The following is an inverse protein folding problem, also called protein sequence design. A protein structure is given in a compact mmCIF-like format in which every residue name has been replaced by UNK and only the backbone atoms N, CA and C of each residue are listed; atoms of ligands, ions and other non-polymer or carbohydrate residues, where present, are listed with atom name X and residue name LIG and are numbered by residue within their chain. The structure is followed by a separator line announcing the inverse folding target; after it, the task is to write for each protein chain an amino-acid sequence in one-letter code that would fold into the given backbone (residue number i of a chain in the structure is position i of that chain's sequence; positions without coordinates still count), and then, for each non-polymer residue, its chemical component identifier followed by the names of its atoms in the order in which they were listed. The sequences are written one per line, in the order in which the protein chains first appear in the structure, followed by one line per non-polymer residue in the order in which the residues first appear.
data_IF_397340222360
#
_entry.id   IF_397340222360
#
_cell.length_a   1.000
_cell.length_b   1.000
_cell.length_c   1.000
_cell.angle_alpha   90.00
_cell.angle_beta   90.00
_cell.angle_gamma   90.00
#
_symmetry.space_group_name_H-M   'P 1'
#
loop_
_entity.id
_entity.type
_entity.pdbx_description
1 polymer ?
#
# COMPACT_ATOMS: atom_id res chain seq x y z
N UNK A 1 -28.57 -0.08 5.86
CA UNK A 1 -28.58 0.84 4.18
C UNK A 1 -28.03 2.27 4.63
N UNK A 2 -26.68 2.29 3.86
CA UNK A 2 -25.89 3.75 4.29
C UNK A 2 -26.91 5.32 3.61
N UNK A 3 -27.40 6.23 4.79
CA UNK A 3 -28.23 6.96 4.01
C UNK A 3 -26.94 7.97 4.53
N UNK A 4 -27.00 9.22 2.87
CA UNK A 4 -26.08 10.18 3.01
C UNK A 4 -26.75 11.33 3.61
N UNK A 5 -27.55 11.57 3.83
CA UNK A 5 -28.07 12.61 4.58
C UNK A 5 -28.00 12.49 5.77
N UNK A 6 -27.46 10.88 6.66
CA UNK A 6 -27.18 10.91 7.97
C UNK A 6 -25.82 11.24 8.03
N UNK A 7 -24.79 10.70 7.12
CA UNK A 7 -23.11 10.86 6.99
C UNK A 7 -23.34 12.27 6.90
N UNK A 8 -23.63 13.04 5.67
CA UNK A 8 -23.58 14.75 5.49
C UNK A 8 -23.41 15.47 6.84
N UNK A 9 -24.68 14.58 7.88
CA UNK A 9 -25.16 15.39 9.60
C UNK A 9 -23.39 15.63 10.67
N UNK A 10 -22.46 14.16 9.98
CA UNK A 10 -21.72 14.01 11.08
C UNK A 10 -20.07 14.07 10.52
N UNK A 11 -20.26 14.09 9.31
CA UNK A 11 -18.77 14.32 8.49
C UNK A 11 -18.60 15.13 7.68
N UNK A 12 -17.16 15.90 7.97
CA UNK A 12 -17.20 16.95 6.90
C UNK A 12 -16.62 17.08 5.97
N UNK A 13 -15.74 15.63 5.91
CA UNK A 13 -14.76 15.24 4.79
C UNK A 13 -15.66 15.32 3.51
N UNK A 14 -15.26 14.93 2.04
CA UNK A 14 -16.05 14.80 0.44
C UNK A 14 -16.23 13.32 1.13
N UNK A 15 -17.64 12.96 0.18
CA UNK A 15 -18.55 11.67 -0.07
C UNK A 15 -18.57 11.45 -1.67
N UNK A 16 -18.06 10.36 -2.02
CA UNK A 16 -18.25 10.06 -3.23
C UNK A 16 -19.60 9.13 -3.55
N UNK A 17 -20.39 8.53 -3.94
CA UNK A 17 -20.85 7.56 -4.72
C UNK A 17 -20.58 7.09 -6.51
N UNK A 18 -20.84 5.96 -5.99
CA UNK A 18 -20.18 4.89 -7.24
C UNK A 18 -18.58 5.48 -7.97
N UNK A 19 -17.94 5.84 -6.79
CA UNK A 19 -16.45 5.82 -7.30
C UNK A 19 -16.02 5.57 -7.52
N UNK A 20 -15.52 5.59 -9.27
CA UNK A 20 -14.02 4.43 -9.75
C UNK A 20 -12.68 4.73 -9.15
N UNK A 21 -12.48 3.65 -8.67
CA UNK A 21 -11.46 3.25 -8.06
C UNK A 21 -10.18 3.16 -8.77
N UNK A 22 -9.86 3.03 -10.24
CA UNK A 22 -8.73 2.69 -10.87
C UNK A 22 -7.74 3.35 -10.51
N UNK A 23 -7.97 4.82 -10.55
CA UNK A 23 -7.40 6.51 -10.55
C UNK A 23 -6.38 6.50 -9.05
N UNK A 24 -6.94 5.79 -8.58
CA UNK A 24 -6.67 5.45 -6.94
C UNK A 24 -5.27 4.45 -6.53
N UNK A 25 -5.26 3.78 -7.71
CA UNK A 25 -4.39 2.80 -7.95
C UNK A 25 -3.25 3.04 -8.54
N UNK A 26 -2.27 2.37 -8.07
CA UNK A 26 -0.82 2.74 -8.90
C UNK A 26 -0.84 1.85 -10.18
N UNK A 27 -2.25 0.66 -10.10
CA UNK A 27 -2.18 -0.28 -11.17
C UNK A 27 -2.68 -0.46 -12.25
N UNK A 28 -3.62 1.49 -12.00
CA UNK A 28 -4.70 1.72 -12.44
C UNK A 28 -5.76 1.13 -13.40
N UNK A 29 -5.74 -0.11 -12.35
CA UNK A 29 -7.36 -1.21 -12.42
C UNK A 29 -8.04 -1.05 -11.38
N UNK A 30 -9.25 -1.20 -11.22
CA UNK A 30 -10.25 -1.17 -9.96
C UNK A 30 -11.86 -0.91 -10.45
N UNK A 31 -12.44 -1.05 -10.79
CA UNK A 31 -14.11 -0.93 -10.39
C UNK A 31 -14.52 0.27 -9.45
N UNK A 32 -16.19 0.09 -9.58
CA UNK A 32 -16.52 1.02 -8.37
C UNK A 32 -16.68 0.80 -6.98
N UNK A 33 -16.50 1.90 -5.90
CA UNK A 33 -16.78 1.77 -4.74
C UNK A 33 -17.94 2.26 -4.72
N UNK A 34 -19.21 1.69 -3.92
CA UNK A 34 -20.14 1.95 -3.43
C UNK A 34 -20.44 3.62 -2.86
N UNK A 35 -19.05 3.34 -1.77
CA UNK A 35 -19.25 5.42 -1.06
C UNK A 35 -17.52 5.16 -1.36
N UNK A 36 -17.25 6.45 -0.93
CA UNK A 36 -15.81 6.72 -1.12
C UNK A 36 -15.95 8.03 -0.27
N UNK A 37 -15.12 7.95 0.61
CA UNK A 37 -15.00 8.75 1.56
C UNK A 37 -13.90 9.49 2.39
N UNK A 38 -13.29 10.45 2.29
CA UNK A 38 -12.14 11.74 2.73
C UNK A 38 -12.40 11.84 3.87
N UNK A 39 -11.73 11.53 5.34
CA UNK A 39 -12.22 12.18 6.13
C UNK A 39 -10.76 13.64 6.27
N UNK A 40 -11.12 14.12 7.35
CA UNK A 40 -10.53 15.75 7.28
C UNK A 40 -9.69 15.75 8.55
N UNK A 41 -10.01 15.06 9.62
CA UNK A 41 -9.74 14.84 11.20
C UNK A 41 -9.80 13.68 11.29
N UNK A 42 -9.42 13.22 12.98
CA UNK A 42 -9.96 12.04 14.03
C UNK A 42 -11.40 11.66 14.36
N UNK A 43 -12.19 13.08 14.24
CA UNK A 43 -13.15 13.25 14.67
C UNK A 43 -14.16 12.48 13.54
N UNK A 44 -13.88 12.98 12.20
CA UNK A 44 -14.55 12.64 10.84
C UNK A 44 -14.07 10.99 10.76
N UNK A 45 -13.23 10.72 11.13
CA UNK A 45 -12.91 9.02 11.34
C UNK A 45 -13.41 8.08 12.10
N UNK A 46 -13.58 8.89 13.28
CA UNK A 46 -14.45 8.38 14.54
C UNK A 46 -15.68 8.01 13.91
N UNK A 47 -16.77 9.24 13.41
CA UNK A 47 -17.93 9.37 13.31
C UNK A 47 -18.42 8.15 11.83
N UNK A 48 -17.48 8.08 11.13
CA UNK A 48 -18.27 7.24 10.19
C UNK A 48 -17.63 5.75 10.18
N UNK A 49 -16.81 5.65 11.06
CA UNK A 49 -16.70 4.06 11.60
C UNK A 49 -17.60 3.45 12.60
N UNK A 50 -18.38 4.74 12.95
CA UNK A 50 -18.99 4.18 14.28
C UNK A 50 -20.36 4.27 13.39
N UNK A 51 -20.76 5.11 12.74
CA UNK A 51 -21.52 4.78 11.91
C UNK A 51 -21.83 3.86 10.82
N UNK A 52 -21.10 3.12 10.17
CA UNK A 52 -21.19 2.48 9.21
C UNK A 52 -20.69 0.60 10.08
N UNK A 53 -19.83 0.92 11.23
CA UNK A 53 -20.29 -0.70 12.26
C UNK A 53 -21.74 -0.83 12.94
N UNK A 54 -22.35 0.50 13.18
CA UNK A 54 -23.80 0.24 13.50
C UNK A 54 -24.81 -0.54 12.43
N UNK A 55 -24.69 -0.09 11.29
CA UNK A 55 -25.13 -0.48 10.08
C UNK A 55 -24.43 -2.08 9.43
N UNK A 56 -23.58 -2.61 9.96
CA UNK A 56 -22.86 -3.89 9.59
C UNK A 56 -23.24 -3.58 8.68
N UNK A 57 -21.78 -2.42 7.88
CA UNK A 57 -21.28 -1.99 6.69
C UNK A 57 -20.22 -2.44 6.45
N UNK A 58 -19.66 -3.09 5.75
CA UNK A 58 -18.14 -3.77 5.36
C UNK A 58 -17.42 -1.93 4.80
N UNK A 59 -16.05 -2.06 5.02
CA UNK A 59 -15.37 -0.64 5.06
C UNK A 59 -13.73 -1.09 4.33
N UNK A 60 -13.23 -0.37 3.83
CA UNK A 60 -11.73 -0.89 3.34
C UNK A 60 -10.87 0.79 3.63
N UNK A 61 -9.91 0.50 3.88
CA UNK A 61 -9.01 1.64 3.86
C UNK A 61 -7.96 1.43 2.67
N UNK A 62 -7.88 2.81 1.89
CA UNK A 62 -7.00 3.00 0.83
C UNK A 62 -6.23 3.99 0.69
N UNK A 63 -4.59 3.58 1.41
CA UNK A 63 -3.66 4.81 0.59
C UNK A 63 -3.32 4.82 -0.48
N UNK A 64 -2.23 4.95 -1.48
CA UNK A 64 -1.95 5.04 -2.51
C UNK A 64 -2.49 3.76 -3.31
N UNK A 65 -2.60 3.10 -2.82
CA UNK A 65 -3.21 1.93 -3.85
C UNK A 65 -2.16 0.81 -4.47
N UNK A 66 -0.77 0.76 -4.33
CA UNK A 66 0.72 0.53 -4.32
C UNK A 66 0.40 -0.92 -4.26
N UNK A 67 0.03 -1.75 -3.36
CA UNK A 67 0.08 -3.20 -3.54
C UNK A 67 -1.06 -4.01 -3.30
N UNK A 68 -2.12 -3.20 -3.76
CA UNK A 68 -3.55 -3.99 -4.54
C UNK A 68 -4.10 -4.21 -5.62
N UNK A 69 -4.80 -5.45 -5.90
CA UNK A 69 -5.38 -5.23 -7.15
C UNK A 69 -6.60 -5.44 -6.76
N UNK A 70 -7.40 -4.17 -7.01
CA UNK A 70 -9.08 -4.55 -6.82
C UNK A 70 -10.20 -4.80 -8.12
N UNK A 71 -10.39 -5.51 -7.88
CA UNK A 71 -11.69 -6.34 -8.58
C UNK A 71 -12.23 -5.42 -9.46
N UNK A 72 -12.77 -5.96 -10.97
CA UNK A 72 -13.68 -5.29 -11.95
C UNK A 72 -14.85 -4.60 -11.57
N UNK A 73 -15.12 -5.52 -10.45
CA UNK A 73 -16.60 -5.43 -9.70
C UNK A 73 -16.57 -4.16 -8.83
N UNK A 74 -15.38 -4.06 -8.08
CA UNK A 74 -15.03 -2.91 -7.41
C UNK A 74 -15.46 -3.17 -5.69
N UNK A 75 -15.60 -2.26 -5.10
CA UNK A 75 -15.81 -2.58 -3.59
C UNK A 75 -17.02 -2.22 -3.20
N UNK A 76 -17.84 -3.52 -2.77
CA UNK A 76 -19.02 -3.39 -1.46
C UNK A 76 -18.64 -2.62 -0.26
N UNK A 77 -19.04 -1.47 0.00
CA UNK A 77 -19.32 -0.63 1.09
C UNK A 77 -18.58 0.29 1.00
N UNK A 78 -18.18 0.50 2.12
CA UNK A 78 -17.49 1.84 2.24
C UNK A 78 -15.57 2.15 2.03
N UNK A 79 -15.07 2.93 1.10
CA UNK A 79 -13.50 2.69 0.70
C UNK A 79 -13.15 4.26 1.48
N UNK A 80 -12.24 4.14 2.59
CA UNK A 80 -11.73 5.05 3.43
C UNK A 80 -10.95 5.70 2.76
N UNK A 81 -10.13 6.85 2.23
CA UNK A 81 -9.39 7.30 1.64
C UNK A 81 -8.56 8.51 2.65
N UNK A 82 -7.30 8.06 3.80
CA UNK A 82 -6.97 9.28 4.11
C UNK A 82 -6.02 10.07 3.61
N UNK A 83 -5.93 10.05 2.60
CA UNK A 83 -4.83 11.29 1.49
C UNK A 83 -4.62 12.35 2.20
N UNK A 84 -6.53 13.19 1.88
CA UNK A 84 -6.31 14.62 1.75
C UNK A 84 -6.75 15.20 3.29
N UNK A 85 -6.91 14.23 3.94
CA UNK A 85 -6.86 14.79 5.12
C UNK A 85 -5.77 14.86 6.13
N UNK A 86 -5.37 13.48 6.12
CA UNK A 86 -3.80 13.02 7.06
C UNK A 86 -2.18 13.16 6.06
N UNK A 87 -1.85 14.15 4.91
CA UNK A 87 -1.00 14.67 4.43
C UNK A 87 -0.06 15.48 5.44
N UNK A 88 -0.04 15.18 6.55
CA UNK A 88 1.30 16.18 7.34
C UNK A 88 2.23 15.33 8.36
N UNK A 89 3.15 16.62 8.44
CA UNK A 89 4.46 15.98 9.13
C UNK A 89 4.61 17.03 10.09
N UNK A 90 5.11 16.74 11.11
CA UNK A 90 5.26 17.29 12.43
C UNK A 90 6.66 16.81 13.16
N UNK A 91 7.22 18.03 13.81
CA UNK A 91 8.66 17.93 14.54
C UNK A 91 8.15 18.16 15.91
N UNK A 92 8.29 17.34 16.59
CA UNK A 92 7.88 17.78 18.25
C UNK A 92 8.88 16.70 18.96
N UNK A 93 9.57 18.12 19.86
CA UNK A 93 10.96 17.36 20.48
C UNK A 93 12.16 16.14 19.48
N UNK A 94 12.24 14.86 20.06
CA UNK A 94 13.10 14.08 19.57
C UNK A 94 12.52 13.51 18.25
N UNK A 95 11.28 13.61 18.18
CA UNK A 95 9.99 12.52 17.01
C UNK A 95 9.72 13.48 15.77
N UNK A 96 9.82 12.73 14.68
CA UNK A 96 8.79 12.80 14.05
C UNK A 96 7.37 12.64 13.75
N UNK A 97 6.69 12.92 13.42
CA UNK A 97 5.32 12.81 13.62
C UNK A 97 4.83 12.57 11.76
N UNK A 98 4.45 11.84 11.56
CA UNK A 98 3.19 11.54 10.53
C UNK A 98 2.46 11.32 10.23
N UNK A 99 1.37 12.33 9.61
CA UNK A 99 -0.03 11.54 9.14
C UNK A 99 -0.07 10.22 8.07
N UNK A 100 -0.79 9.57 8.55
CA UNK A 100 -0.90 8.15 7.25
C UNK A 100 -1.53 8.32 6.17
N UNK A 101 -1.38 9.55 5.48
CA UNK A 101 -2.36 10.08 4.30
C UNK A 101 -0.63 10.67 3.38
N UNK A 102 0.28 10.80 4.08
CA UNK A 102 1.30 10.78 3.89
C UNK A 102 2.49 10.68 2.85
N UNK A 103 2.60 10.42 1.46
CA UNK A 103 3.40 9.78 0.81
C UNK A 103 4.79 9.34 1.08
N UNK A 104 5.23 8.26 1.40
CA UNK A 104 6.69 8.31 1.61
C UNK A 104 7.82 9.15 1.25
N UNK A 105 7.65 9.18 0.02
CA UNK A 105 8.67 10.16 -0.99
C UNK A 105 8.61 11.35 -0.03
N UNK A 106 7.78 12.02 0.42
CA UNK A 106 7.64 13.63 0.93
C UNK A 106 7.99 13.02 2.39
N UNK A 107 7.88 12.10 3.00
CA UNK A 107 8.34 12.25 4.16
C UNK A 107 9.56 11.93 4.34
N UNK A 108 10.36 10.88 3.26
CA UNK A 108 11.79 10.92 3.10
C UNK A 108 12.17 12.04 3.04
N UNK A 109 12.08 13.18 1.35
CA UNK A 109 12.21 14.14 1.16
C UNK A 109 12.60 15.36 2.97
N UNK A 110 11.38 15.09 3.47
CA UNK A 110 11.33 15.88 4.82
C UNK A 110 12.64 15.68 5.59
N UNK A 111 12.62 14.83 5.98
CA UNK A 111 13.42 13.82 6.76
C UNK A 111 15.12 14.22 6.74
N UNK A 112 15.18 14.19 5.27
CA UNK A 112 16.70 14.25 4.73
C UNK A 112 17.12 16.23 5.28
N UNK A 113 15.73 16.91 4.38
CA UNK A 113 15.87 18.51 4.58
C UNK A 113 16.24 19.08 6.12
N UNK A 114 16.11 17.87 6.88
CA UNK A 114 15.97 18.34 8.48
C UNK A 114 17.23 17.40 9.76
N UNK A 115 17.89 17.00 8.61
CA UNK A 115 19.31 16.30 8.46
C UNK A 115 18.63 15.46 9.66
N UNK A 116 17.90 14.26 9.23
CA UNK A 116 17.57 13.03 9.76
C UNK A 116 18.11 11.63 8.74
N UNK A 117 17.72 10.87 8.93
CA UNK A 117 19.01 9.58 8.81
C UNK A 117 18.01 8.54 8.80
N UNK A 118 18.19 7.44 8.10
CA UNK A 118 17.78 6.28 8.50
C UNK A 118 16.38 5.88 7.56
N UNK A 119 15.93 6.48 6.32
CA UNK A 119 14.56 6.66 5.65
C UNK A 119 15.37 6.36 4.78
N UNK A 120 15.95 6.64 4.21
CA UNK A 120 16.53 6.50 2.78
C UNK A 120 16.50 5.36 1.61
N UNK A 121 16.39 4.40 2.70
CA UNK A 121 15.85 2.99 1.97
C UNK A 121 14.73 2.91 1.78
N UNK A 122 13.84 3.48 2.04
CA UNK A 122 12.18 3.73 1.62
C UNK A 122 11.73 4.59 0.18
N UNK A 123 13.03 4.93 0.05
CA UNK A 123 13.27 5.98 -1.36
C UNK A 123 12.54 4.91 -2.14
N UNK A 124 11.66 5.81 -3.06
CA UNK A 124 10.75 4.93 -4.16
C UNK A 124 9.78 3.51 -3.86
N UNK A 125 9.16 3.69 -2.62
CA UNK A 125 8.13 3.05 -2.14
C UNK A 125 6.94 3.56 -2.62
N UNK A 126 5.77 3.45 -3.72
CA UNK A 126 5.05 4.31 -4.12
C UNK A 126 3.68 3.98 -3.22
N UNK A 127 4.08 4.10 -1.61
CA UNK A 127 2.88 4.13 -0.58
C UNK A 127 2.87 5.14 0.19
N UNK A 128 1.64 5.51 1.22
CA UNK A 128 1.32 6.70 1.94
C UNK A 128 2.17 5.93 3.48
N UNK A 129 2.30 6.69 4.61
CA UNK A 129 3.27 6.00 5.47
C UNK A 129 1.56 4.81 6.19
N UNK A 130 0.49 5.15 6.05
CA UNK A 130 -0.55 4.48 6.57
C UNK A 130 -0.01 2.16 5.97
N UNK A 131 -0.17 3.13 4.96
CA UNK A 131 -0.19 1.42 3.54
C UNK A 131 1.25 1.15 4.22
N UNK A 132 2.49 1.90 3.89
CA UNK A 132 3.40 1.09 4.45
C UNK A 132 3.28 0.44 5.83
N UNK A 133 3.02 0.88 6.79
CA UNK A 133 3.00 0.35 8.10
C UNK A 133 2.28 -0.60 8.57
N UNK A 134 1.18 -0.91 7.86
CA UNK A 134 0.42 -2.16 7.54
C UNK A 134 1.27 -3.15 6.61
N UNK A 135 1.71 -2.82 5.65
CA UNK A 135 2.72 -3.96 5.58
C UNK A 135 4.04 -3.88 5.66
N UNK A 136 4.62 -3.28 6.34
CA UNK A 136 5.63 -3.57 7.40
C UNK A 136 6.97 -3.41 6.18
N UNK A 137 6.23 -2.40 4.99
CA UNK A 137 7.06 -2.22 3.55
C UNK A 137 8.20 -1.42 3.93
N UNK A 138 9.60 -2.48 3.32
CA UNK A 138 10.48 -2.20 3.04
C UNK A 138 11.36 -3.00 1.90
N UNK A 139 12.44 -1.99 1.46
CA UNK A 139 13.48 -2.03 0.61
C UNK A 139 14.64 -2.23 1.14
N UNK A 140 15.76 -1.99 -0.05
CA UNK A 140 17.66 -2.26 -0.22
C UNK A 140 17.89 -2.32 1.67
N UNK A 141 16.92 -3.70 2.45
CA UNK A 141 17.64 -3.97 3.63
C UNK A 141 16.88 -3.11 4.78
N UNK A 142 16.14 -2.12 4.78
CA UNK A 142 15.42 -1.76 5.54
C UNK A 142 14.07 -1.95 5.53
N UNK A 143 12.71 -1.04 6.61
CA UNK A 143 11.74 -1.51 6.94
C UNK A 143 11.16 -0.46 7.45
N UNK A 144 9.61 0.38 7.21
CA UNK A 144 9.18 1.06 7.71
C UNK A 144 9.13 1.15 9.32
N UNK A 145 9.35 0.26 9.62
CA UNK A 145 8.98 -0.35 11.55
C UNK A 145 10.04 0.07 12.33
N UNK A 146 11.59 0.35 11.27
CA UNK A 146 12.65 0.14 11.95
C UNK A 146 12.88 1.44 13.08
N UNK A 147 12.34 2.92 12.78
CA UNK A 147 12.44 4.09 13.56
C UNK A 147 11.14 4.43 14.06
N UNK A 148 9.51 3.58 13.71
CA UNK A 148 8.58 3.70 14.40
C UNK A 148 8.14 3.67 16.41
N UNK A 149 8.01 4.41 16.61
CA UNK A 149 7.64 3.95 18.07
C UNK A 149 6.35 4.05 18.51
N UNK A 150 5.75 4.70 18.32
CA UNK A 150 3.81 4.80 18.31
C UNK A 150 3.12 4.96 17.21
N UNK A 151 2.14 4.29 17.06
CA UNK A 151 0.96 4.54 16.03
C UNK A 151 0.11 5.10 16.62
N UNK A 152 -1.04 5.92 16.10
CA UNK A 152 -2.55 6.43 16.49
C UNK A 152 -3.26 5.85 15.85
N UNK A 153 -3.99 4.98 15.86
CA UNK A 153 -5.09 4.24 15.20
C UNK A 153 -6.81 4.45 15.47
N UNK A 154 -7.48 4.58 14.89
CA UNK A 154 -8.98 3.43 15.05
C UNK A 154 -9.26 2.25 15.11
N UNK A 155 -9.92 1.41 16.16
CA UNK A 155 -9.92 0.33 16.16
C UNK A 155 -10.93 0.19 17.17
N UNK A 156 -12.05 -1.01 16.39
CA UNK A 156 -13.42 -1.09 16.72
C UNK A 156 -13.99 0.37 17.04
N UNK A 157 -13.97 1.53 16.46
CA UNK A 157 -14.62 2.80 16.85
C UNK A 157 -13.91 3.40 17.75
N UNK A 158 -12.84 3.27 18.37
CA UNK A 158 -12.03 3.58 19.73
C UNK A 158 -10.76 4.40 18.82
N UNK A 159 -10.24 5.26 19.31
CA UNK A 159 -8.95 6.13 19.44
C UNK A 159 -8.20 5.41 20.21
N UNK A 160 -6.75 4.97 19.73
CA UNK A 160 -5.88 4.10 20.52
C UNK A 160 -4.53 4.50 20.08
N UNK A 161 -3.61 4.70 20.65
CA UNK A 161 -1.94 4.80 20.58
C UNK A 161 -1.71 3.20 20.72
N UNK A 162 -0.75 2.03 19.89
CA UNK A 162 -0.16 0.82 20.31
C UNK A 162 1.83 1.32 19.88
N UNK A 163 2.24 0.86 20.63
CA UNK A 163 3.55 0.81 20.90
C UNK A 163 4.43 0.27 19.93
N UNK A 164 4.97 0.62 18.95
CA UNK A 164 5.84 -0.71 18.34
C UNK A 164 5.99 -2.01 18.53
N UNK A 165 5.64 -2.40 19.87
CA UNK A 165 6.02 -4.12 20.22
C UNK A 165 3.94 -4.27 19.85
N UNK A 166 3.42 -3.51 20.24
CA UNK A 166 1.82 -3.73 20.09
C UNK A 166 1.67 -4.14 18.55
N UNK A 167 2.54 -3.59 17.53
CA UNK A 167 2.36 -3.29 16.23
C UNK A 167 2.76 -4.79 15.77
N UNK A 168 3.35 -5.56 16.21
CA UNK A 168 3.50 -6.87 15.72
C UNK A 168 3.80 -6.78 14.49
N UNK A 169 5.05 -5.97 13.99
CA UNK A 169 5.57 -6.00 12.72
C UNK A 169 6.49 -7.18 12.70
N UNK A 170 6.74 -7.75 10.84
CA UNK A 170 7.42 -9.08 10.44
C UNK A 170 7.54 -8.96 9.10
N UNK A 171 8.18 -9.30 8.57
CA UNK A 171 8.16 -9.37 7.45
C UNK A 171 7.02 -9.92 6.23
N UNK A 172 6.85 -8.37 5.87
CA UNK A 172 5.45 -8.21 4.93
C UNK A 172 4.44 -8.15 5.52
N UNK A 173 4.09 -7.88 7.42
CA UNK A 173 2.97 -7.84 7.90
C UNK A 173 3.44 -6.85 8.90
N UNK A 174 1.57 -6.53 9.95
CA UNK A 174 1.72 -6.17 10.92
C UNK A 174 0.31 -6.86 11.61
N UNK A 175 0.13 -6.29 12.86
CA UNK A 175 -1.39 -6.32 13.43
C UNK A 175 -2.22 -5.45 13.07
N UNK A 176 -2.03 -4.31 12.24
CA UNK A 176 -2.22 -2.86 12.39
C UNK A 176 -3.56 -3.73 10.74
N UNK A 177 -3.75 -4.64 10.03
CA UNK A 177 -4.63 -4.52 9.56
C UNK A 177 -5.69 -4.56 10.30
N UNK A 178 -6.89 -4.03 9.05
CA UNK A 178 -8.35 -3.52 9.52
C UNK A 178 -8.61 -2.57 10.41
N UNK A 179 -7.39 -1.79 10.56
CA UNK A 179 -7.62 -0.48 11.36
C UNK A 179 -7.70 0.35 10.69
N UNK A 180 -7.58 1.86 11.52
CA UNK A 180 -7.59 3.09 10.25
C UNK A 180 -6.51 3.86 11.45
N UNK A 181 -5.81 3.87 10.21
CA UNK A 181 -4.25 4.15 11.21
C UNK A 181 -4.12 5.92 10.89
N UNK A 182 -4.27 6.51 11.93
CA UNK A 182 -4.51 8.17 11.96
C UNK A 182 -2.87 8.95 11.63
N UNK A 183 -1.81 8.13 12.45
CA UNK A 183 -0.38 8.97 12.58
C UNK A 183 0.44 7.66 12.89
N UNK A 184 1.66 7.91 12.58
CA UNK A 184 3.02 7.12 13.28
C UNK A 184 3.53 8.77 13.40
N UNK A 185 4.25 7.84 15.03
CA UNK A 185 5.45 8.66 15.49
C UNK A 185 7.08 8.05 15.41
N UNK A 186 7.76 8.89 14.73
CA UNK A 186 9.19 7.98 14.53
C UNK A 186 10.13 8.66 15.22
N UNK A 187 11.20 7.73 15.67
CA UNK A 187 12.58 8.34 16.62
C UNK A 187 13.73 8.09 15.01
N UNK A 188 14.16 9.15 14.71
CA UNK A 188 15.20 9.12 13.35
C UNK A 188 16.42 9.52 14.17
N UNK A 189 17.20 8.81 13.83
CA UNK A 189 18.99 9.32 14.10
C UNK A 189 19.59 10.57 13.34
N UNK A 190 20.20 11.24 13.86
CA UNK A 190 20.59 12.52 13.24
C UNK A 190 21.74 12.36 12.57
N UNK A 191 21.83 12.83 11.05
CA UNK A 191 22.39 12.51 9.69
C UNK A 191 22.98 13.76 9.44
N UNK A 192 24.00 13.50 8.41
CA UNK A 192 24.56 14.57 6.83
C UNK A 192 23.29 14.49 5.81
N UNK A 193 23.02 15.72 5.48
CA UNK A 193 21.67 16.19 4.81
C UNK A 193 22.35 15.73 3.25
N UNK A 194 23.71 15.99 2.78
CA UNK A 194 24.77 15.83 1.47
C UNK A 194 25.12 14.10 1.53
N UNK A 195 24.97 13.29 2.53
CA UNK A 195 25.08 11.87 2.62
C UNK A 195 24.39 10.95 2.18
N UNK A 196 22.90 11.32 3.28
CA UNK A 196 21.88 10.70 2.92
C UNK A 196 21.03 11.33 1.30
N UNK A 197 21.47 12.59 1.15
CA UNK A 197 20.83 12.68 -0.28
C UNK A 197 21.21 12.23 -1.38
N UNK A 198 22.77 11.87 -0.88
CA UNK A 198 23.61 11.29 -2.17
C UNK A 198 23.12 9.49 -1.97
N UNK A 199 22.92 8.78 -1.33
CA UNK A 199 22.21 7.36 -0.80
C UNK A 199 20.75 7.13 -1.28
N UNK A 200 19.80 8.66 -1.25
CA UNK A 200 18.35 8.16 -1.53
C UNK A 200 18.87 8.30 -2.77
N UNK A 201 19.16 9.29 -3.88
CA UNK A 201 19.90 9.60 -5.27
C UNK A 201 20.10 7.82 -5.97
N UNK A 202 21.13 7.35 -5.68
CA UNK A 202 21.94 6.50 -5.56
C UNK A 202 20.83 4.79 -5.69
N UNK A 203 20.06 4.84 -4.53
CA UNK A 203 18.79 3.75 -4.51
C UNK A 203 18.04 4.21 -5.34
N UNK A 204 17.63 5.38 -5.35
CA UNK A 204 16.48 5.68 -6.50
C UNK A 204 16.95 5.58 -7.97
N UNK A 205 18.67 5.45 -8.09
CA UNK A 205 18.44 5.62 -10.04
C UNK A 205 18.64 3.67 -10.10
N UNK A 206 18.98 2.79 -8.71
CA UNK A 206 18.85 1.31 -9.51
C UNK A 206 17.79 1.23 -9.19
N UNK A 207 16.66 1.43 -8.92
CA UNK A 207 15.46 1.02 -8.39
C UNK A 207 14.91 0.95 -9.92
N UNK A 208 15.17 2.25 -10.54
CA UNK A 208 14.28 3.00 -11.80
C UNK A 208 15.25 2.04 -12.69
N UNK A 209 16.45 1.27 -12.70
CA UNK A 209 17.27 0.79 -13.12
C UNK A 209 16.57 -0.60 -13.86
N UNK A 210 16.50 -1.25 -12.25
CA UNK A 210 15.78 -2.53 -11.79
C UNK A 210 14.18 -2.99 -12.04
N UNK A 211 13.42 -1.82 -12.23
CA UNK A 211 11.64 -1.97 -12.16
C UNK A 211 11.19 -0.87 -13.00
N UNK A 212 10.20 -1.71 -13.32
CA UNK A 212 9.11 -0.87 -13.91
C UNK A 212 8.54 0.02 -13.77
N UNK A 213 8.98 1.56 -12.91
CA UNK A 213 8.59 1.81 -12.11
C UNK A 213 7.28 3.31 -13.22
N UNK A 214 7.90 3.29 -13.88
CA UNK A 214 6.96 4.30 -14.96
C UNK A 214 5.94 3.72 -16.06
N UNK A 215 5.49 2.08 -15.59
CA UNK A 215 4.37 1.61 -16.31
C UNK A 215 3.42 1.00 -15.10
N UNK A 216 2.17 1.41 -15.36
CA UNK A 216 0.89 0.98 -13.89
C UNK A 216 1.55 -0.53 -13.66
N UNK A 217 1.64 -0.61 -12.55
CA UNK A 217 1.76 -1.91 -11.36
C UNK A 217 1.65 -1.27 -10.29
N UNK A 218 1.64 -3.16 -9.00
CA UNK A 218 1.28 -2.83 -7.72
C UNK A 218 2.50 -3.52 -6.84
N UNK A 219 3.74 -3.15 -7.79
CA UNK A 219 4.86 -3.43 -7.28
C UNK A 219 5.31 -5.45 -7.49
N UNK A 220 6.24 -6.12 -7.14
CA UNK A 220 5.97 -7.74 -6.64
C UNK A 220 4.72 -7.93 -6.41
N UNK A 221 4.94 -8.82 -7.51
CA UNK A 221 3.50 -9.74 -7.29
C UNK A 221 3.51 -11.03 -6.32
N UNK A 222 4.39 -11.60 -6.32
CA UNK A 222 4.70 -12.64 -5.29
C UNK A 222 5.89 -12.27 -4.66
N UNK A 223 5.52 -12.72 -3.05
CA UNK A 223 6.91 -13.17 -2.17
C UNK A 223 7.90 -13.83 -1.92
N UNK A 224 9.15 -13.76 -1.65
CA UNK A 224 10.13 -14.70 -2.28
C UNK A 224 9.99 -15.87 -0.88
N UNK A 225 9.84 -16.59 -2.04
CA UNK A 225 10.11 -17.88 -1.49
C UNK A 225 11.07 -18.28 -0.61
N UNK A 226 11.40 -18.56 0.40
CA UNK A 226 12.62 -19.72 1.71
C UNK A 226 13.63 -20.02 0.33
N UNK A 227 14.94 -19.20 0.42
CA UNK A 227 15.83 -19.35 0.00
C UNK A 227 15.44 -19.13 -1.85
N UNK A 228 14.74 -18.60 -1.86
CA UNK A 228 15.07 -18.50 -3.53
C UNK A 228 14.74 -16.87 -4.17
N UNK A 229 14.02 -16.89 -4.86
CA UNK A 229 13.71 -15.02 -5.77
C UNK A 229 13.13 -15.27 -6.55
N UNK A 230 11.21 -14.95 -6.02
CA UNK A 230 10.42 -15.15 -7.19
C UNK A 230 10.41 -14.85 -8.44
N UNK A 231 11.35 -13.88 -8.45
CA UNK A 231 11.59 -12.93 -10.31
C UNK A 231 12.91 -13.75 -10.70
N UNK A 232 13.67 -14.64 -10.27
CA UNK A 232 14.65 -15.38 -11.11
C UNK A 232 13.77 -17.07 -11.39
N UNK A 233 13.01 -17.26 -10.26
CA UNK A 233 11.91 -18.46 -10.68
C UNK A 233 10.87 -18.10 -11.88
N UNK A 234 10.32 -17.09 -11.87
CA UNK A 234 9.62 -16.90 -13.32
C UNK A 234 10.71 -16.52 -14.38
N UNK A 235 11.71 -15.55 -14.10
CA UNK A 235 12.23 -15.53 -15.62
C UNK A 235 12.92 -17.03 -15.69
N UNK A 236 13.40 -17.77 -14.82
CA UNK A 236 13.88 -19.28 -15.49
C UNK A 236 12.52 -20.04 -16.32
N UNK A 237 11.21 -19.80 -16.08
CA UNK A 237 10.22 -20.32 -16.53
C UNK A 237 10.26 -19.86 -17.74
N UNK A 238 11.10 -18.80 -18.37
CA UNK A 238 10.41 -17.89 -19.56
C UNK A 238 9.52 -17.10 -20.00
N UNK A 239 9.15 -16.71 -18.45
CA UNK A 239 7.77 -16.05 -18.48
C UNK A 239 7.55 -14.09 -18.62
N UNK A 240 9.14 -13.96 -18.77
CA UNK A 240 9.07 -12.36 -18.92
C UNK A 240 8.26 -12.23 -20.60
N UNK A 241 7.67 -11.17 -20.86
CA UNK A 241 6.95 -10.72 -21.71
C UNK A 241 5.69 -11.60 -21.81
N UNK A 242 5.36 -12.01 -21.10
CA UNK A 242 4.26 -13.35 -21.24
C UNK A 242 2.35 -12.03 -21.49
N UNK A 243 2.07 -11.71 -22.00
CA UNK A 243 0.77 -11.25 -21.88
C UNK A 243 -0.35 -11.94 -21.84
N UNK A 244 -1.83 -11.47 -21.28
CA UNK A 244 -2.87 -11.59 -21.03
C UNK A 244 -3.55 -10.89 -21.29
N UNK A 245 -4.80 -10.40 -21.86
CA UNK A 245 -5.22 -9.28 -22.12
C UNK A 245 -4.24 -8.15 -21.93
N UNK A 246 -4.74 -7.02 -21.40
CA UNK A 246 -4.21 -5.86 -21.20
C UNK A 246 -2.84 -5.98 -20.09
N UNK A 247 -2.73 -6.95 -19.65
CA UNK A 247 -1.68 -6.80 -19.10
C UNK A 247 -0.69 -7.44 -19.19
N UNK A 248 0.44 -7.34 -18.71
CA UNK A 248 2.28 -8.19 -19.33
C UNK A 248 3.03 -8.63 -17.85
N UNK A 249 3.52 -9.60 -17.58
CA UNK A 249 4.84 -10.27 -16.93
C UNK A 249 5.69 -9.20 -17.70
N UNK A 250 6.33 -7.77 -16.97
CA UNK A 250 7.43 -7.19 -17.16
C UNK A 250 8.47 -7.91 -17.49
N UNK A 251 9.27 -7.55 -18.91
CA UNK A 251 10.34 -7.66 -19.71
C UNK A 251 12.00 -7.24 -18.47
N UNK A 252 11.22 -6.20 -17.51
CA UNK A 252 12.37 -5.87 -17.19
C UNK A 252 12.91 -6.50 -15.48
N UNK A 253 11.39 -6.63 -15.04
CA UNK A 253 11.37 -7.57 -13.92
C UNK A 253 10.47 -8.65 -13.75
N UNK A 254 11.15 -9.95 -13.47
CA UNK A 254 9.90 -10.81 -13.98
C UNK A 254 9.10 -10.95 -12.80
N UNK A 255 8.93 -10.28 -11.69
CA UNK A 255 7.66 -10.40 -10.44
C UNK A 255 6.51 -9.26 -10.34
N UNK A 256 6.65 -8.76 -11.28
CA UNK A 256 6.20 -7.15 -12.15
C UNK A 256 5.21 -7.75 -13.05
N UNK A 257 3.85 -7.70 -12.77
CA UNK A 257 2.88 -7.49 -13.49
C UNK A 257 2.69 -6.29 -14.02
N UNK A 258 2.15 -6.00 -14.95
CA UNK A 258 2.46 -4.32 -15.31
C UNK A 258 1.26 -4.18 -16.38
N UNK A 259 0.30 -3.33 -16.41
CA UNK A 259 -0.65 -2.80 -16.90
C UNK A 259 -0.94 -1.95 -18.73
N UNK A 260 -0.41 -2.63 -19.37
CA UNK A 260 0.34 -1.77 -20.60
C UNK A 260 -0.85 -1.48 -21.36
N UNK A 261 -2.36 -2.06 -21.21
CA UNK A 261 -3.62 -1.65 -22.80
C UNK A 261 -4.50 -2.25 -21.85
N UNK A 262 -4.78 -0.94 -20.83
CA UNK A 262 -5.89 -1.30 -19.98
C UNK A 262 -6.35 -2.33 -19.17
N UNK A 263 -5.50 -3.20 -19.17
CA UNK A 263 -5.80 -4.46 -18.42
C UNK A 263 -6.95 -4.48 -17.34
N UNK A 264 -7.72 -5.12 -17.32
CA UNK A 264 -8.85 -5.53 -16.56
C UNK A 264 -7.77 -6.46 -15.01
N UNK A 265 -8.83 -6.87 -13.99
CA UNK A 265 -7.72 -7.34 -13.05
C UNK A 265 -8.07 -8.76 -12.91
N UNK A 266 -9.57 -9.42 -13.92
CA UNK A 266 -9.39 -10.37 -14.31
C UNK A 266 -8.25 -11.33 -15.11
N UNK A 267 -7.81 -10.08 -15.85
CA UNK A 267 -6.38 -10.05 -16.83
C UNK A 267 -5.24 -10.49 -16.21
N UNK A 268 -5.09 -9.92 -15.25
CA UNK A 268 -3.77 -10.26 -14.27
C UNK A 268 -4.49 -11.44 -13.34
N UNK A 269 -5.19 -11.54 -12.79
CA UNK A 269 -5.47 -12.74 -12.02
C UNK A 269 -4.90 -13.85 -13.09
N UNK A 270 -5.24 -14.02 -14.08
CA UNK A 270 -4.99 -14.92 -15.43
C UNK A 270 -3.45 -14.92 -15.10
N UNK A 271 -2.93 -14.15 -15.76
CA UNK A 271 -1.70 -14.01 -14.94
C UNK A 271 -0.63 -15.03 -14.14
N UNK A 272 -1.49 -14.52 -13.15
CA UNK A 272 -0.98 -15.09 -11.92
C UNK A 272 -1.01 -16.09 -11.75
N UNK A 273 -1.87 -17.00 -11.98
CA UNK A 273 -2.50 -18.70 -12.25
C UNK A 273 -1.36 -19.17 -13.53
N UNK A 274 -1.46 -18.30 -14.45
CA UNK A 274 -0.30 -19.40 -15.22
C UNK A 274 1.37 -19.23 -14.66
N UNK A 275 1.42 -17.94 -13.95
CA UNK A 275 2.79 -17.87 -13.49
C UNK A 275 3.05 -19.07 -12.34
N UNK A 276 1.93 -19.18 -11.19
CA UNK A 276 1.95 -20.08 -9.95
C UNK A 276 2.18 -21.81 -10.82
N UNK A 277 0.88 -22.01 -11.55
CA UNK A 277 0.97 -23.24 -12.37
C UNK A 277 2.81 -23.25 -12.71
N UNK A 278 3.39 -22.58 -14.08
CA UNK A 278 3.95 -22.77 -14.70
C UNK A 278 5.57 -23.07 -13.86
N UNK A 279 5.68 -22.15 -12.77
CA UNK A 279 6.55 -21.94 -11.98
C UNK A 279 6.96 -23.29 -10.90
N UNK A 280 5.73 -23.43 -10.46
CA UNK A 280 5.01 -25.13 -9.73
C UNK A 280 5.57 -26.05 -10.60
N UNK A 281 4.90 -25.98 -12.02
CA UNK A 281 5.61 -27.61 -13.01
C UNK A 281 6.76 -28.01 -12.97
N UNK A 282 7.62 -26.79 -12.86
CA UNK A 282 8.86 -26.50 -13.25
C UNK A 282 10.33 -26.54 -12.25
N UNK A 283 9.79 -26.41 -11.15
CA UNK A 283 10.73 -26.11 -9.79
C UNK A 283 10.26 -26.78 -8.72
N UNK A 284 8.86 -27.27 -8.38
CA UNK A 284 7.71 -27.95 -7.43
C UNK A 284 7.75 -26.87 -6.35
N UNK A 285 7.82 -25.64 -6.42
CA UNK A 285 7.86 -24.14 -5.11
C UNK A 285 6.16 -23.58 -6.09
N UNK A 286 5.51 -23.40 -4.79
CA UNK A 286 4.22 -22.80 -4.68
C UNK A 286 4.77 -20.92 -4.28
N UNK A 287 4.22 -20.59 -5.17
CA UNK A 287 4.44 -18.54 -5.40
C UNK A 287 3.25 -18.26 -4.24
N UNK A 288 3.46 -17.47 -3.07
CA UNK A 288 2.53 -16.40 -2.39
C UNK A 288 2.79 -15.65 -3.09
N UNK A 289 1.16 -14.83 -3.38
CA UNK A 289 0.71 -13.89 -3.35
C UNK A 289 1.34 -12.26 -2.36
N UNK A 290 2.24 -11.44 -2.77
CA UNK A 290 2.25 -10.30 -2.05
C UNK A 290 1.27 -9.13 -2.42
N UNK A 291 0.69 -8.94 -3.29
CA UNK A 291 -0.75 -8.08 -3.85
C UNK A 291 -1.58 -8.71 -3.34
N UNK A 292 -2.46 -7.65 -3.23
CA UNK A 292 -3.53 -8.10 -2.11
C UNK A 292 -4.73 -8.49 -2.93
N UNK A 293 -5.42 -8.93 -2.81
CA UNK A 293 -6.69 -8.90 -3.94
C UNK A 293 -7.95 -8.17 -3.02
N UNK A 294 -8.67 -7.17 -3.73
CA UNK A 294 -9.67 -6.57 -2.81
C UNK A 294 -11.00 -6.83 -3.84
N UNK A 295 -12.41 -6.36 -3.44
CA UNK A 295 -13.47 -6.66 -3.76
C UNK A 295 -13.08 -8.09 -4.53
N UNK A 296 -12.96 -9.10 -4.44
CA UNK A 296 -13.04 -10.38 -5.02
C UNK A 296 -14.09 -11.26 -3.99
N UNK A 297 -15.08 -11.79 -4.71
CA UNK A 297 -15.54 -13.00 -4.40
C UNK A 297 -14.78 -14.15 -4.15
N UNK A 298 -14.74 -15.30 -3.64
CA UNK A 298 -13.69 -16.63 -3.47
C UNK A 298 -13.21 -16.85 -4.48
N UNK A 299 -11.79 -15.89 -4.59
CA UNK A 299 -11.15 -16.35 -6.04
C UNK A 299 -9.95 -17.50 -6.10
N UNK A 300 -10.51 -18.49 -6.44
CA UNK A 300 -9.23 -20.15 -5.52
C UNK A 300 -8.31 -19.28 -6.91
N UNK A 301 -6.96 -18.83 -6.69
CA UNK A 301 -5.57 -18.58 -7.84
C UNK A 301 -4.71 -19.96 -7.50
#
# INVERSE_FOLDING_TARGET
MISITEIQKIFKGRIGLNEVLAPYTTFRIGGVADYFVEPVDAEDVLNIINYINKQDVPYYVLGNGSNILISDEGIRGVVINLISGFSYIKHEDEYVISGSGMKIAKFVDYCIQNSFAGVEMLAGIPATIGGALVMNAGCYGGETAEFVTHVTLVRNGKLMAQSKQQCEFGYRKSNLKGTVILEAKFKLPEGNKEETSKKRRELLLQRNEAQPVEIPNAGCVFKNPKGHHAAILIQECGLKGLTYGGAMVSPKHANFIVNVNNATASDVVELVRIIRKKVHEKTGIELDMEVKLVGFEEVTI
#
